data_IF_867396048552
#
_entry.id   IF_867396048552
#
_cell.length_a   1.000
_cell.length_b   1.000
_cell.length_c   1.000
_cell.angle_alpha   90.00
_cell.angle_beta   90.00
_cell.angle_gamma   90.00
#
_symmetry.space_group_name_H-M   'P 1'
#
loop_
_entity.id
_entity.type
_entity.pdbx_description
1 polymer ?
#
# COMPACT_ATOMS: atom_id res chain seq x y z
N UNK A 1 -6.95 -12.85 11.26
CA UNK A 1 -6.40 -11.63 11.62
C UNK A 1 -7.74 -11.07 11.95
N UNK A 2 -8.47 -10.46 10.85
CA UNK A 2 -9.46 -9.43 11.43
C UNK A 2 -10.31 -9.98 12.25
N UNK A 3 -10.61 -11.50 12.28
CA UNK A 3 -12.07 -12.33 13.19
C UNK A 3 -11.13 -11.66 14.60
N UNK A 4 -9.93 -11.62 14.99
CA UNK A 4 -9.27 -11.99 16.47
C UNK A 4 -9.59 -10.67 16.68
N UNK A 5 -9.73 -9.42 15.83
CA UNK A 5 -9.90 -8.33 16.11
C UNK A 5 -11.11 -7.60 16.74
N UNK A 6 -12.08 -8.57 15.74
CA UNK A 6 -13.58 -7.78 16.25
C UNK A 6 -13.57 -8.13 16.82
N UNK A 7 -13.26 -8.54 18.01
CA UNK A 7 -14.29 -8.70 19.28
C UNK A 7 -13.15 -9.02 20.79
N UNK A 8 -13.87 -8.98 21.85
CA UNK A 8 -12.97 -9.70 23.14
C UNK A 8 -12.59 -11.49 22.95
N UNK A 9 -13.76 -12.21 22.21
CA UNK A 9 -13.46 -13.69 21.88
C UNK A 9 -14.06 -14.18 20.91
N UNK A 10 -13.04 -14.39 19.83
CA UNK A 10 -12.95 -14.91 18.66
C UNK A 10 -13.17 -16.33 18.22
N UNK A 11 -13.97 -17.01 17.62
CA UNK A 11 -13.53 -18.32 16.47
C UNK A 11 -13.18 -17.95 15.60
N UNK A 12 -12.74 -19.22 15.09
CA UNK A 12 -12.62 -18.94 13.56
C UNK A 12 -12.58 -20.69 13.35
N UNK A 13 -13.15 -21.35 12.23
CA UNK A 13 -13.42 -22.24 11.73
C UNK A 13 -12.68 -22.42 9.99
N UNK A 14 -12.24 -22.72 9.51
CA UNK A 14 -11.72 -22.71 8.36
C UNK A 14 -10.73 -24.08 7.63
N UNK A 15 -10.48 -23.90 6.55
CA UNK A 15 -9.56 -24.99 6.55
C UNK A 15 -8.33 -24.97 6.33
N UNK A 16 -7.66 -24.05 6.74
CA UNK A 16 -6.35 -23.77 6.75
C UNK A 16 -5.79 -23.70 8.37
N UNK A 17 -7.29 -22.62 8.91
CA UNK A 17 -6.30 -22.03 9.90
C UNK A 17 -8.32 -22.80 10.84
N UNK A 18 -8.09 -23.44 12.13
CA UNK A 18 -8.89 -23.45 13.17
C UNK A 18 -8.71 -23.00 14.15
N UNK A 19 -9.48 -22.63 15.22
CA UNK A 19 -8.95 -22.11 16.64
C UNK A 19 -10.65 -21.77 17.38
N UNK A 20 -10.59 -22.16 18.09
CA UNK A 20 -11.38 -22.24 19.64
C UNK A 20 -11.23 -21.07 20.13
N UNK A 21 -12.34 -20.73 21.13
CA UNK A 21 -12.45 -19.21 21.07
C UNK A 21 -11.51 -18.73 22.04
N UNK A 22 -10.54 -17.60 21.49
CA UNK A 22 -9.14 -17.09 21.96
C UNK A 22 -9.53 -15.73 22.01
N UNK A 23 -8.72 -15.32 22.98
CA UNK A 23 -8.59 -13.34 23.34
C UNK A 23 -7.48 -12.92 22.69
N UNK A 24 -7.21 -12.52 21.62
CA UNK A 24 -6.16 -11.14 21.33
C UNK A 24 -6.00 -9.77 21.41
N UNK A 25 -5.36 -9.51 22.75
CA UNK A 25 -4.84 -8.28 23.41
C UNK A 25 -3.49 -7.49 23.12
N UNK A 26 -3.12 -6.75 23.29
CA UNK A 26 -4.24 -5.66 22.92
C UNK A 26 -4.75 -5.72 21.46
N UNK A 27 -6.03 -4.80 21.33
CA UNK A 27 -7.00 -4.92 20.00
C UNK A 27 -6.50 -3.59 19.23
N UNK A 28 -6.61 -3.44 18.34
CA UNK A 28 -6.38 -2.38 17.37
C UNK A 28 -7.15 -1.59 17.45
N UNK A 29 -6.89 0.36 18.19
CA UNK A 29 -7.30 0.96 18.69
C UNK A 29 -8.73 1.62 18.16
N UNK A 30 -8.38 1.75 16.62
CA UNK A 30 -9.70 1.74 15.60
C UNK A 30 -10.36 0.23 15.13
N UNK A 31 -10.33 -0.90 15.89
CA UNK A 31 -11.13 -1.72 15.73
C UNK A 31 -10.36 -2.50 14.13
N UNK A 32 -9.48 -1.91 13.76
CA UNK A 32 -8.88 -2.36 12.37
C UNK A 32 -7.35 -2.16 12.23
N UNK A 33 -6.39 -3.31 11.42
CA UNK A 33 -5.55 -2.83 10.41
C UNK A 33 -5.28 -2.81 9.21
N UNK A 34 -5.16 -1.91 8.76
CA UNK A 34 -5.13 -1.55 7.34
C UNK A 34 -4.37 -3.18 6.62
N UNK A 35 -4.86 -3.82 5.80
CA UNK A 35 -3.98 -5.12 5.35
C UNK A 35 -3.54 -4.51 3.98
N UNK A 36 -2.32 -4.76 3.53
CA UNK A 36 -1.67 -4.44 2.07
C UNK A 36 -1.52 -5.55 1.32
N UNK A 37 -1.30 -6.04 -0.01
CA UNK A 37 -1.22 -6.85 -0.74
C UNK A 37 -0.03 -6.57 -1.46
N UNK A 38 0.92 -7.27 -1.31
CA UNK A 38 2.45 -7.25 -2.20
C UNK A 38 2.46 -7.95 -3.69
N UNK A 39 3.12 -7.32 -4.55
CA UNK A 39 3.62 -8.48 -5.67
C UNK A 39 3.04 -7.70 -6.87
N UNK A 40 3.31 -8.25 -8.15
CA UNK A 40 2.94 -7.64 -9.47
C UNK A 40 2.13 -8.84 -10.19
N UNK A 41 2.14 -9.87 -9.87
CA UNK A 41 1.31 -11.46 -10.30
C UNK A 41 -0.24 -10.79 -10.14
N UNK A 42 -0.79 -11.59 -11.36
CA UNK A 42 -2.25 -12.35 -11.09
C UNK A 42 -3.02 -12.24 -10.32
N UNK A 43 -1.98 -13.18 -9.61
CA UNK A 43 -2.56 -13.86 -8.32
C UNK A 43 -2.20 -12.54 -6.91
N UNK A 44 -1.59 -12.19 -6.98
CA UNK A 44 -1.50 -10.74 -5.67
C UNK A 44 -2.61 -9.72 -6.56
N UNK A 45 -2.67 -9.25 -7.55
CA UNK A 45 -3.80 -8.37 -8.31
C UNK A 45 -5.07 -9.11 -7.09
N UNK A 46 -5.79 -10.38 -7.53
CA UNK A 46 -7.29 -11.31 -7.64
C UNK A 46 -6.82 -11.46 -5.62
N UNK A 47 -5.59 -11.30 -5.20
CA UNK A 47 -5.75 -11.22 -3.44
C UNK A 47 -5.86 -9.85 -2.82
N UNK A 48 -5.15 -8.96 -3.56
CA UNK A 48 -5.68 -7.52 -3.35
C UNK A 48 -7.08 -7.21 -3.29
N UNK A 49 -7.38 -7.40 -4.38
CA UNK A 49 -9.28 -6.89 -4.77
C UNK A 49 -9.84 -8.06 -3.89
N UNK A 50 -9.64 -9.38 -3.23
CA UNK A 50 -10.17 -10.07 -2.30
C UNK A 50 -10.54 -9.62 -1.18
N UNK A 51 -9.57 -9.16 -0.79
CA UNK A 51 -9.34 -8.97 0.89
C UNK A 51 -8.52 -8.47 1.34
N UNK A 52 -7.70 -7.04 0.34
CA UNK A 52 -6.56 -6.36 1.03
C UNK A 52 -7.48 -4.70 0.94
N UNK A 53 -7.13 -3.87 1.79
CA UNK A 53 -7.44 -2.27 2.24
C UNK A 53 -6.15 -2.06 1.08
N UNK A 54 -5.50 -2.13 0.77
CA UNK A 54 -4.06 -1.70 -0.19
C UNK A 54 -3.48 -2.94 -1.03
N UNK A 55 -2.50 -2.08 -2.11
CA UNK A 55 -2.03 -2.76 -2.93
C UNK A 55 -0.94 -2.16 -3.15
N UNK A 56 0.46 -2.89 -3.17
CA UNK A 56 1.86 -2.82 -3.49
C UNK A 56 2.18 -3.29 -4.68
N UNK A 57 2.31 -3.15 -5.55
CA UNK A 57 3.40 -3.68 -6.84
C UNK A 57 4.68 -3.71 -6.06
N UNK A 58 5.25 -3.42 -5.91
CA UNK A 58 6.79 -2.98 -5.75
C UNK A 58 7.47 -2.30 -6.72
N UNK A 59 6.79 -1.52 -7.53
CA UNK A 59 6.92 -1.22 -8.90
C UNK A 59 7.16 0.60 -8.65
N UNK A 60 8.07 1.09 -8.97
CA UNK A 60 8.22 2.32 -9.47
C UNK A 60 8.80 3.39 -10.54
N UNK A 61 8.64 2.70 -11.64
CA UNK A 61 8.43 3.03 -12.93
C UNK A 61 6.98 3.09 -13.20
N UNK A 62 6.48 4.69 -14.07
CA UNK A 62 5.31 4.89 -13.88
C UNK A 62 4.41 4.20 -14.81
N UNK A 63 4.92 4.13 -16.39
CA UNK A 63 4.08 3.17 -17.55
C UNK A 63 3.95 1.99 -17.00
N UNK A 64 5.06 1.21 -16.06
CA UNK A 64 4.48 -0.41 -15.94
C UNK A 64 3.46 -0.23 -14.26
N UNK A 65 4.06 0.71 -13.80
CA UNK A 65 2.65 1.03 -12.85
C UNK A 65 1.26 1.50 -13.56
N UNK A 66 1.13 2.27 -14.53
CA UNK A 66 -0.24 2.25 -14.75
C UNK A 66 -0.50 0.84 -15.29
N UNK A 67 -0.19 0.26 -16.17
CA UNK A 67 -0.23 -1.13 -16.16
C UNK A 67 -1.01 -2.22 -15.81
N UNK A 68 0.06 -1.71 -14.34
CA UNK A 68 -0.43 -2.67 -12.65
C UNK A 68 -1.76 -2.59 -12.56
N UNK A 69 -1.86 -0.83 -11.85
CA UNK A 69 -3.20 -0.40 -11.60
C UNK A 69 -3.85 -0.39 -12.88
N UNK A 70 -4.30 -0.47 -13.68
CA UNK A 70 -4.90 -1.22 -14.69
C UNK A 70 -6.03 -2.46 -14.68
N UNK A 71 -4.99 -3.26 -14.61
CA UNK A 71 -5.26 -4.77 -14.43
C UNK A 71 -6.02 -4.97 -13.04
N UNK A 72 -5.81 -3.97 -11.63
CA UNK A 72 -6.24 -4.07 -10.44
C UNK A 72 -7.56 -3.67 -10.53
N UNK A 73 -7.90 -2.14 -11.50
CA UNK A 73 -9.21 -1.65 -11.66
C UNK A 73 -10.27 -2.72 -12.20
N UNK A 74 -9.59 -3.24 -13.42
CA UNK A 74 -10.51 -4.33 -14.49
C UNK A 74 -10.86 -5.39 -13.17
N UNK A 75 -9.98 -5.77 -12.24
CA UNK A 75 -10.46 -7.21 -11.24
C UNK A 75 -11.06 -7.05 -10.86
N UNK A 76 -11.13 -5.42 -9.66
CA UNK A 76 -12.12 -5.06 -8.73
C UNK A 76 -13.57 -4.69 -9.57
N UNK A 77 -13.34 -4.50 -10.73
CA UNK A 77 -15.04 -4.12 -11.23
C UNK A 77 -15.65 -5.80 -11.33
N UNK A 78 -14.85 -6.59 -12.35
CA UNK A 78 -14.94 -8.33 -12.16
C UNK A 78 -15.60 -8.69 -10.83
N UNK A 79 -15.07 -8.48 -9.71
CA UNK A 79 -15.78 -8.67 -8.59
C UNK A 79 -16.46 -7.97 -8.19
N UNK A 80 -16.99 -6.77 -8.52
CA UNK A 80 -18.09 -6.28 -8.06
C UNK A 80 -17.36 -5.16 -6.73
N UNK A 81 -16.16 -4.75 -6.53
CA UNK A 81 -15.91 -3.99 -5.61
C UNK A 81 -15.26 -2.62 -6.35
N UNK A 82 -15.50 -1.69 -5.68
CA UNK A 82 -15.24 -0.19 -5.90
C UNK A 82 -13.68 -0.34 -5.80
N UNK A 83 -12.95 -0.06 -6.79
CA UNK A 83 -11.32 0.01 -7.17
C UNK A 83 -10.74 1.35 -5.96
N UNK A 84 -11.60 2.25 -5.73
CA UNK A 84 -11.24 3.36 -5.16
C UNK A 84 -10.97 3.12 -3.41
N UNK A 85 -11.63 1.84 -2.96
CA UNK A 85 -11.87 1.08 -1.89
C UNK A 85 -10.11 0.44 -1.43
N UNK A 86 -9.45 0.65 -2.43
CA UNK A 86 -7.76 -0.25 -2.72
C UNK A 86 -7.01 1.20 -2.29
N UNK A 87 -6.26 1.65 -1.83
CA UNK A 87 -5.17 2.28 -1.40
C UNK A 87 -4.28 1.93 -2.50
N UNK A 88 -3.73 2.42 -3.63
CA UNK A 88 -2.60 2.15 -3.74
C UNK A 88 -1.26 3.02 -3.64
N UNK A 89 -0.41 1.90 -2.88
CA UNK A 89 0.89 2.28 -2.62
C UNK A 89 1.71 2.04 -3.55
N UNK A 90 3.18 3.27 -4.18
CA UNK A 90 4.21 3.00 -4.90
C UNK A 90 5.59 3.08 -4.33
N UNK A 91 6.56 2.59 -5.42
CA UNK A 91 8.03 2.40 -4.97
C UNK A 91 8.08 4.70 -5.53
N UNK A 92 9.08 5.18 -4.82
CA UNK A 92 9.73 6.48 -5.55
C UNK A 92 10.78 6.19 -5.98
N UNK A 93 11.01 5.51 -7.18
CA UNK A 93 12.45 5.15 -7.27
C UNK A 93 12.96 5.79 -8.70
N UNK A 94 12.47 5.39 -9.57
CA UNK A 94 12.98 6.53 -11.18
C UNK A 94 12.48 7.86 -10.89
N UNK A 95 11.23 8.46 -9.96
CA UNK A 95 11.00 9.80 -9.80
C UNK A 95 12.03 10.45 -9.18
N UNK A 96 13.30 10.10 -8.26
CA UNK A 96 14.14 10.99 -7.44
C UNK A 96 15.13 11.32 -8.52
N UNK A 97 14.86 11.76 -9.98
CA UNK A 97 15.96 12.65 -10.94
C UNK A 97 14.84 13.70 -11.04
N UNK A 98 14.01 13.67 -10.89
CA UNK A 98 13.11 14.69 -10.70
C UNK A 98 12.15 14.73 -9.73
N UNK A 99 12.07 14.89 -8.34
CA UNK A 99 11.27 14.32 -7.37
C UNK A 99 9.88 15.16 -7.38
N UNK A 100 9.95 16.50 -7.60
CA UNK A 100 8.55 17.65 -7.61
C UNK A 100 7.50 16.86 -8.64
N UNK A 101 7.99 16.95 -10.31
CA UNK A 101 7.56 16.07 -11.08
C UNK A 101 6.89 14.72 -11.54
N UNK A 102 7.66 13.80 -10.02
CA UNK A 102 7.57 12.55 -9.76
C UNK A 102 6.10 12.67 -8.98
N UNK A 103 6.36 13.44 -7.74
CA UNK A 103 4.81 13.78 -6.99
C UNK A 103 3.93 13.93 -8.08
N UNK A 104 3.79 14.86 -8.88
CA UNK A 104 2.59 15.30 -9.73
C UNK A 104 2.43 13.86 -10.59
N UNK A 105 3.42 13.40 -10.65
CA UNK A 105 2.91 11.93 -11.83
C UNK A 105 2.37 10.68 -11.27
N UNK A 106 2.82 10.98 -9.73
CA UNK A 106 2.60 9.42 -9.11
C UNK A 106 1.00 9.88 -8.54
N UNK A 107 0.26 11.35 -8.12
CA UNK A 107 -0.89 11.24 -7.81
C UNK A 107 -1.69 11.39 -9.10
N UNK A 108 -1.30 11.86 -10.56
CA UNK A 108 -2.29 11.73 -11.43
C UNK A 108 -2.55 9.63 -12.00
N UNK A 109 -1.24 9.02 -11.36
CA UNK A 109 -1.98 7.74 -11.67
C UNK A 109 -2.74 7.21 -10.28
N UNK A 110 -3.66 7.99 -9.24
CA UNK A 110 -3.94 7.71 -8.39
C UNK A 110 -3.34 7.31 -6.91
N UNK A 111 -1.65 7.50 -7.13
CA UNK A 111 -0.73 6.99 -6.05
C UNK A 111 -1.20 7.58 -4.83
N UNK A 112 -1.80 7.44 -3.61
CA UNK A 112 -2.22 7.67 -2.23
C UNK A 112 -0.91 7.64 -1.68
N UNK A 113 0.15 6.62 -1.32
CA UNK A 113 1.21 6.45 -0.86
C UNK A 113 2.04 6.27 -1.31
N UNK A 114 3.30 7.17 -1.25
CA UNK A 114 4.95 6.75 -2.09
C UNK A 114 5.44 6.23 -1.11
N UNK A 115 6.47 5.62 -1.56
CA UNK A 115 7.83 4.92 -0.26
C UNK A 115 8.87 5.05 -1.34
N UNK A 116 10.05 5.69 -0.12
CA UNK A 116 11.22 6.42 -1.11
C UNK A 116 12.35 5.32 0.02
N UNK A 117 13.06 4.46 -0.90
CA UNK A 117 14.06 3.57 -0.48
C UNK A 117 15.08 4.63 0.50
N UNK A 118 15.15 4.25 1.72
CA UNK A 118 16.24 4.90 2.24
C UNK A 118 17.89 4.89 1.51
N UNK A 119 18.15 4.39 1.10
CA UNK A 119 19.33 3.77 0.39
C UNK A 119 19.71 5.14 -1.01
N UNK A 120 19.02 5.84 -1.13
CA UNK A 120 19.04 7.22 -2.03
C UNK A 120 19.47 8.36 -1.00
N UNK A 121 19.82 8.09 0.39
CA UNK A 121 20.10 9.10 1.41
C UNK A 121 20.82 7.90 2.23
N UNK A 122 22.45 7.32 1.32
CA UNK A 122 23.07 6.46 2.29
C UNK A 122 24.39 7.45 2.34
N UNK A 123 25.39 7.10 2.82
CA UNK A 123 26.58 8.11 2.95
C UNK A 123 26.26 9.48 3.51
N UNK A 124 27.94 9.83 3.78
CA UNK A 124 27.98 11.16 4.97
C UNK A 124 26.74 12.53 4.40
N UNK A 125 26.58 12.65 5.45
CA UNK A 125 25.47 13.85 5.27
C UNK A 125 23.91 13.13 4.79
N UNK A 126 23.84 11.80 4.51
CA UNK A 126 22.79 11.31 4.22
C UNK A 126 21.22 11.63 4.78
N UNK A 127 21.41 12.02 6.44
CA UNK A 127 20.29 12.47 7.02
C UNK A 127 19.93 13.47 6.75
N UNK A 128 21.02 14.50 6.54
CA UNK A 128 20.68 15.95 6.49
C UNK A 128 19.83 16.47 4.97
N UNK A 129 20.32 15.59 3.77
CA UNK A 129 19.62 15.26 2.28
C UNK A 129 18.20 14.38 2.53
N UNK A 130 18.15 13.61 3.53
CA UNK A 130 16.69 13.40 3.85
C UNK A 130 16.05 14.31 4.27
N UNK A 131 16.59 15.14 5.47
CA UNK A 131 15.68 16.18 5.90
C UNK A 131 15.28 17.80 4.83
N UNK A 132 16.37 17.90 3.99
CA UNK A 132 15.86 18.71 2.97
C UNK A 132 14.91 18.53 1.99
N UNK A 133 15.12 17.05 1.83
CA UNK A 133 14.04 16.41 0.92
C UNK A 133 12.33 15.94 1.50
N UNK A 134 12.60 16.40 2.75
CA UNK A 134 11.23 16.22 3.36
C UNK A 134 10.51 17.70 3.56
N UNK A 135 11.49 18.35 3.84
CA UNK A 135 10.90 19.80 3.72
C UNK A 135 10.32 20.26 2.15
N UNK A 136 11.27 19.93 1.36
CA UNK A 136 10.65 20.46 -0.19
C UNK A 136 9.53 19.22 -0.83
N UNK A 137 9.38 18.31 -0.04
CA UNK A 137 9.01 17.55 -1.26
C UNK A 137 7.12 17.22 -0.47
N UNK A 138 7.06 16.60 0.99
CA UNK A 138 5.76 16.69 2.26
C UNK A 138 5.11 17.64 1.82
N UNK A 139 5.45 19.15 1.70
CA UNK A 139 4.15 19.77 0.99
C UNK A 139 3.88 19.64 0.15
N UNK A 140 4.31 19.00 -0.68
CA UNK A 140 3.72 18.71 -2.21
C UNK A 140 2.25 17.66 -2.28
N UNK A 141 2.31 17.27 -1.43
CA UNK A 141 1.89 15.68 -0.97
C UNK A 141 0.34 15.78 -0.44
N UNK A 142 0.22 17.41 -0.41
CA UNK A 142 -0.90 17.59 0.79
C UNK A 142 -1.90 18.40 0.10
N UNK A 143 -2.03 18.38 -1.63
CA UNK A 143 -2.69 19.01 -1.90
C UNK A 143 -4.52 18.19 -2.63
#
# INVERSE_FOLDING_TARGET
MRALWAGPHAEFHGNFVDFDPATCSPRPVNGNIPVIVGGDTDAAINRAVKLADGYFPGEGDSERLGKLLERVRQAAEKANRDPSEIEINAIFGAQMANPVAGVEEMAALGVGRIMIPAFFFAGPGGLDRMAEFGEKIIPLTQS
#
